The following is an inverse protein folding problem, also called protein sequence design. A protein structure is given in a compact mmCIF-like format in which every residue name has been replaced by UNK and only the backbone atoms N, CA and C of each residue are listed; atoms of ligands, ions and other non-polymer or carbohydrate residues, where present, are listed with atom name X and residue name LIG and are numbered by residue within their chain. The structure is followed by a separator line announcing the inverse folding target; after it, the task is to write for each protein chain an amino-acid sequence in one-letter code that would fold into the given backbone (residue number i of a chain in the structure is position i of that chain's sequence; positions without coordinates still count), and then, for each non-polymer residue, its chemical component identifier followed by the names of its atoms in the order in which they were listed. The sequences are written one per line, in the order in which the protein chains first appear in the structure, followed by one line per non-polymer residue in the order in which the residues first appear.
data_IF_693978528671
#
_entry.id   IF_693978528671
#
_cell.length_a   1.000
_cell.length_b   1.000
_cell.length_c   1.000
_cell.angle_alpha   90.00
_cell.angle_beta   90.00
_cell.angle_gamma   90.00
#
_symmetry.space_group_name_H-M   'P 1'
#
loop_
_entity.id
_entity.type
_entity.pdbx_description
1 polymer ?
#
# COMPACT_ATOMS: atom_id res chain seq x y z
N UNK A 1 -9.23 5.55 52.65
CA UNK A 1 -9.83 6.85 51.76
C UNK A 1 -9.68 6.61 50.36
N UNK A 2 -10.96 6.04 50.01
CA UNK A 2 -11.15 5.66 48.41
C UNK A 2 -11.10 6.70 47.37
N UNK A 3 -10.49 7.17 46.65
CA UNK A 3 -10.44 8.20 45.95
C UNK A 3 -11.91 8.01 44.82
N UNK A 4 -12.64 8.38 44.27
CA UNK A 4 -13.62 8.87 43.69
C UNK A 4 -13.96 9.51 42.81
N UNK A 5 -12.84 8.46 41.11
CA UNK A 5 -12.85 9.11 40.22
C UNK A 5 -14.23 9.18 39.32
N UNK A 6 -14.93 10.08 40.11
CA UNK A 6 -16.24 10.03 38.91
C UNK A 6 -16.60 11.57 38.32
N UNK A 7 -16.11 11.58 37.07
CA UNK A 7 -15.95 12.97 36.76
C UNK A 7 -14.70 13.96 36.30
N UNK A 8 -13.74 13.52 35.66
CA UNK A 8 -12.48 13.71 35.10
C UNK A 8 -13.47 14.48 33.63
N UNK A 9 -13.88 15.30 33.82
CA UNK A 9 -13.88 15.93 32.67
C UNK A 9 -12.73 16.15 31.59
N UNK A 10 -12.51 15.02 30.79
CA UNK A 10 -11.18 15.51 29.74
C UNK A 10 -11.85 16.81 28.66
N UNK A 11 -11.67 17.53 29.21
CA UNK A 11 -11.71 18.76 27.85
C UNK A 11 -10.20 18.73 27.02
N UNK A 12 -10.98 18.72 25.99
CA UNK A 12 -9.87 18.23 24.58
C UNK A 12 -9.46 19.88 24.56
N UNK A 13 -7.83 19.59 24.45
CA UNK A 13 -7.04 20.69 24.68
C UNK A 13 -7.02 21.22 22.66
N UNK A 14 -7.68 22.73 22.50
CA UNK A 14 -7.87 22.92 21.42
C UNK A 14 -6.31 23.27 20.94
N UNK A 15 -5.87 22.76 19.87
CA UNK A 15 -4.67 23.47 19.43
C UNK A 15 -4.54 24.98 18.84
N UNK A 16 -3.73 26.11 18.98
CA UNK A 16 -3.92 27.35 18.77
C UNK A 16 -4.62 27.39 17.59
N UNK A 17 -5.23 29.01 17.09
CA UNK A 17 -5.71 29.16 15.46
C UNK A 17 -4.40 29.96 14.91
N UNK A 18 -4.66 29.41 13.74
CA UNK A 18 -3.80 29.47 12.59
C UNK A 18 -3.56 31.34 12.50
N UNK A 19 -2.16 31.78 12.85
CA UNK A 19 -1.87 33.29 12.10
C UNK A 19 -2.17 34.03 10.82
N UNK A 20 -1.83 34.83 10.82
CA UNK A 20 -1.76 35.27 9.76
C UNK A 20 -0.93 35.01 8.60
N UNK A 21 -0.47 35.09 7.25
CA UNK A 21 0.70 34.49 6.41
C UNK A 21 1.98 35.59 6.94
N UNK A 22 2.91 35.44 6.68
CA UNK A 22 4.17 36.34 6.93
C UNK A 22 4.00 37.45 5.69
N UNK A 23 4.71 38.49 6.25
CA UNK A 23 4.65 39.40 4.95
C UNK A 23 6.27 40.52 4.67
N UNK A 24 7.26 39.31 4.88
CA UNK A 24 8.44 39.52 4.78
C UNK A 24 9.51 38.47 3.89
N UNK A 25 10.28 39.26 3.27
CA UNK A 25 11.25 38.36 2.04
C UNK A 25 10.68 38.73 0.45
N UNK A 26 11.35 38.59 -0.44
CA UNK A 26 11.11 38.36 -1.88
C UNK A 26 10.16 37.64 -2.06
N UNK A 27 9.18 38.13 -2.74
CA UNK A 27 7.87 36.82 -3.19
C UNK A 27 8.39 35.96 -4.44
N UNK A 28 8.10 34.57 -4.30
CA UNK A 28 8.73 33.68 -5.01
C UNK A 28 7.90 32.45 -5.43
N UNK A 29 7.55 31.62 -6.57
CA UNK A 29 6.63 30.96 -6.83
C UNK A 29 7.54 29.65 -6.30
N UNK A 30 7.20 28.84 -5.64
CA UNK A 30 7.56 27.41 -5.91
C UNK A 30 6.47 26.26 -6.45
N UNK A 31 7.02 25.47 -6.98
CA UNK A 31 6.09 23.84 -7.46
C UNK A 31 5.98 23.26 -6.32
N UNK A 32 5.66 22.41 -5.51
CA UNK A 32 5.26 21.12 -5.10
C UNK A 32 4.53 20.74 -5.36
N UNK A 33 4.88 19.16 -4.01
CA UNK A 33 4.85 17.73 -4.88
C UNK A 33 2.88 17.70 -4.70
N UNK A 34 2.22 18.35 -4.93
CA UNK A 34 1.27 18.17 -3.95
C UNK A 34 0.32 17.67 -5.50
N UNK A 35 -0.91 17.66 -5.85
CA UNK A 35 -2.03 17.45 -6.73
C UNK A 35 -3.34 18.18 -5.72
N UNK A 36 -4.16 19.15 -6.25
CA UNK A 36 -5.41 19.06 -5.69
C UNK A 36 -6.55 18.41 -6.61
N UNK A 37 -7.22 17.96 -5.23
CA UNK A 37 -8.41 17.12 -5.40
C UNK A 37 -9.50 18.16 -5.87
N UNK A 38 -10.50 18.06 -6.85
CA UNK A 38 -11.79 18.61 -6.83
C UNK A 38 -12.84 17.84 -6.37
N UNK A 39 -14.21 17.61 -5.67
CA UNK A 39 -14.84 16.94 -5.32
C UNK A 39 -16.12 17.44 -5.80
N UNK A 40 -16.68 16.65 -6.30
CA UNK A 40 -18.30 17.15 -6.67
C UNK A 40 -18.95 16.68 -5.49
N UNK A 41 -20.09 17.84 -5.10
CA UNK A 41 -20.91 18.04 -3.97
C UNK A 41 -22.17 17.25 -3.91
N UNK A 42 -22.02 16.66 -2.40
CA UNK A 42 -23.36 15.48 -1.92
C UNK A 42 -23.20 13.97 -3.16
N UNK A 43 -22.01 13.45 -3.14
CA UNK A 43 -21.29 11.91 -3.22
C UNK A 43 -21.54 11.75 -1.97
N UNK A 44 -22.49 10.67 -1.89
CA UNK A 44 -22.38 9.66 -0.72
C UNK A 44 -21.29 8.62 -1.27
N UNK A 45 -20.26 7.76 0.08
CA UNK A 45 -19.73 7.12 -0.05
C UNK A 45 -20.13 6.17 1.13
N UNK A 46 -20.11 4.61 1.00
CA UNK A 46 -20.61 3.78 1.97
C UNK A 46 -20.08 2.72 2.32
N UNK A 47 -19.87 2.53 3.04
CA UNK A 47 -18.77 1.96 3.84
C UNK A 47 -19.32 -0.04 3.94
N UNK A 48 -18.16 -0.98 3.78
CA UNK A 48 -18.52 -2.21 4.46
C UNK A 48 -17.60 -2.87 4.78
N UNK A 49 -17.34 -3.58 5.62
CA UNK A 49 -16.43 -4.36 5.94
C UNK A 49 -16.94 -5.68 5.21
N UNK A 50 -15.84 -6.58 4.22
CA UNK A 50 -15.31 -7.16 3.25
C UNK A 50 -14.51 -8.37 4.59
N UNK A 51 -15.02 -9.55 4.54
CA UNK A 51 -14.02 -10.63 4.84
C UNK A 51 -14.22 -11.82 3.88
N UNK A 52 -13.26 -12.23 3.90
CA UNK A 52 -12.54 -13.41 2.86
C UNK A 52 -12.36 -14.78 3.53
N UNK A 53 -12.58 -15.59 3.16
CA UNK A 53 -11.87 -16.96 3.77
C UNK A 53 -12.15 -18.34 2.87
N UNK A 54 -10.73 -18.87 2.86
CA UNK A 54 -10.74 -20.16 2.45
C UNK A 54 -11.27 -20.95 3.42
N UNK A 55 -12.20 -22.04 2.81
CA UNK A 55 -12.93 -22.99 3.49
C UNK A 55 -12.50 -24.54 3.08
N UNK A 56 -11.84 -24.83 4.57
CA UNK A 56 -11.73 -26.07 4.52
C UNK A 56 -12.29 -27.32 4.65
N UNK A 57 -12.79 -28.18 5.23
CA UNK A 57 -13.03 -29.49 5.36
C UNK A 57 -12.35 -30.38 6.44
N UNK A 58 -12.90 -30.59 7.47
CA UNK A 58 -11.77 -30.81 8.89
C UNK A 58 -12.48 -32.32 8.52
N UNK A 59 -11.15 -33.38 8.84
CA UNK A 59 -11.22 -34.59 8.98
C UNK A 59 -12.51 -35.21 10.26
N UNK A 60 -12.96 -33.97 11.09
CA UNK A 60 -14.20 -34.49 11.74
C UNK A 60 -15.69 -34.02 10.92
N UNK A 61 -15.66 -33.62 9.84
CA UNK A 61 -16.65 -33.30 9.07
C UNK A 61 -16.99 -31.37 9.46
N UNK A 62 -16.29 -31.10 10.24
CA UNK A 62 -16.36 -29.47 10.28
C UNK A 62 -15.84 -28.56 9.72
N UNK A 63 -16.08 -27.16 9.12
CA UNK A 63 -15.91 -26.52 8.60
C UNK A 63 -14.56 -25.66 9.39
N UNK A 64 -13.55 -25.34 8.63
CA UNK A 64 -12.32 -24.72 8.99
C UNK A 64 -11.97 -23.71 8.17
N UNK A 65 -12.29 -22.32 8.84
CA UNK A 65 -11.97 -21.24 8.05
C UNK A 65 -10.24 -20.52 7.95
N UNK A 66 -9.96 -20.13 6.94
CA UNK A 66 -8.66 -19.33 6.80
C UNK A 66 -8.87 -18.28 6.79
N UNK A 67 -8.80 -17.24 7.43
CA UNK A 67 -9.08 -16.02 6.71
C UNK A 67 -7.94 -14.97 6.07
N UNK A 68 -8.52 -14.71 4.64
CA UNK A 68 -7.45 -13.99 3.79
C UNK A 68 -7.35 -12.57 4.31
N UNK A 69 -8.18 -12.01 4.44
CA UNK A 69 -8.36 -10.43 4.85
C UNK A 69 -7.50 -10.28 6.25
N UNK A 70 -7.20 -10.94 7.28
CA UNK A 70 -6.02 -10.93 7.81
C UNK A 70 -4.89 -10.46 8.16
N UNK A 71 -4.43 -8.85 8.69
CA UNK A 71 -3.18 -8.53 8.67
C UNK A 71 -1.96 -9.41 8.97
N UNK A 72 -0.49 -9.07 8.85
CA UNK A 72 0.45 -10.02 9.05
C UNK A 72 0.99 -8.78 9.73
N UNK A 73 1.97 -9.66 10.10
CA UNK A 73 3.69 -7.68 10.57
C UNK A 73 4.58 -8.68 9.20
N UNK A 74 4.52 -9.62 8.58
CA UNK A 74 5.39 -10.38 8.11
C UNK A 74 5.17 -10.30 6.36
N UNK A 75 6.11 -9.70 5.90
CA UNK A 75 5.54 -8.95 3.98
C UNK A 75 5.80 -10.05 3.53
N UNK A 76 6.19 -11.09 3.21
CA UNK A 76 5.18 -12.11 2.31
C UNK A 76 3.78 -12.99 2.28
N UNK A 77 4.27 -13.30 3.86
CA UNK A 77 2.49 -13.85 3.85
C UNK A 77 1.36 -12.81 4.00
N UNK A 78 1.57 -11.36 3.99
CA UNK A 78 1.11 -10.06 3.56
C UNK A 78 0.37 -9.77 2.51
N UNK A 79 1.68 -10.18 1.63
CA UNK A 79 1.54 -9.81 -0.14
C UNK A 79 1.07 -11.11 -0.32
N UNK A 80 1.03 -12.61 0.24
CA UNK A 80 0.28 -13.71 -0.43
C UNK A 80 -1.44 -13.16 -0.94
N UNK A 81 -1.84 -12.78 0.87
CA UNK A 81 -3.23 -12.67 1.11
C UNK A 81 -3.48 -11.83 0.52
N UNK A 82 -2.70 -10.33 0.51
CA UNK A 82 -3.29 -9.38 0.02
C UNK A 82 -3.91 -9.94 -2.18
N UNK A 83 -2.77 -10.70 -2.45
CA UNK A 83 -3.12 -10.74 -4.27
C UNK A 83 -4.02 -12.05 -4.62
N UNK A 84 -4.21 -13.13 -3.63
CA UNK A 84 -5.18 -13.49 -3.29
C UNK A 84 -6.79 -12.96 -3.29
N UNK A 85 -6.64 -11.87 -1.86
CA UNK A 85 -8.09 -11.37 -2.07
C UNK A 85 -8.40 -9.97 -3.07
N UNK A 86 -7.68 -9.79 -3.88
CA UNK A 86 -8.02 -9.05 -4.86
C UNK A 86 -8.15 -9.99 -6.05
N UNK A 87 -7.87 -11.31 -6.04
CA UNK A 87 -8.40 -12.16 -7.13
C UNK A 87 -9.91 -12.95 -6.82
N UNK A 88 -10.11 -12.89 -5.70
CA UNK A 88 -11.54 -12.86 -5.24
C UNK A 88 -12.73 -11.63 -5.24
N UNK A 89 -11.80 -10.64 -5.26
CA UNK A 89 -12.30 -9.48 -5.06
C UNK A 89 -12.54 -9.36 -6.53
N UNK A 90 -11.92 -9.36 -7.78
CA UNK A 90 -11.75 -9.44 -8.93
C UNK A 90 -13.01 -10.21 -9.73
N UNK A 91 -13.12 -11.17 -9.58
CA UNK A 91 -14.27 -12.55 -9.41
C UNK A 91 -15.34 -12.38 -9.03
N UNK A 92 -15.60 -11.91 -7.38
CA UNK A 92 -16.62 -11.38 -7.03
C UNK A 92 -17.26 -10.47 -8.13
N UNK A 93 -16.79 -9.50 -8.44
CA UNK A 93 -17.49 -8.25 -9.12
C UNK A 93 -17.92 -9.02 -10.59
N UNK A 94 -16.75 -9.60 -11.02
CA UNK A 94 -16.99 -10.95 -12.22
C UNK A 94 -18.60 -11.77 -12.50
N UNK A 95 -18.49 -12.39 -11.37
CA UNK A 95 -19.94 -13.37 -11.15
C UNK A 95 -20.97 -12.42 -10.52
N UNK A 96 -21.21 -11.42 -10.04
CA UNK A 96 -21.98 -10.83 -9.32
C UNK A 96 -22.40 -9.59 -9.59
N UNK A 97 -22.16 -8.77 -10.98
CA UNK A 97 -22.66 -7.61 -11.34
C UNK A 97 -23.61 -6.94 -11.35
N UNK A 98 -24.89 -7.67 -11.17
CA UNK A 98 -26.12 -7.30 -11.13
C UNK A 98 -26.46 -6.78 -9.42
N UNK A 99 -25.13 -7.10 -8.71
CA UNK A 99 -25.13 -6.59 -7.16
C UNK A 99 -24.52 -5.54 -6.98
N UNK A 100 -23.51 -5.00 -7.50
CA UNK A 100 -22.34 -4.16 -7.53
C UNK A 100 -22.91 -3.18 -8.48
N UNK A 101 -22.95 -1.22 -8.39
CA UNK A 101 -23.14 -0.22 -8.69
C UNK A 101 -22.53 -0.84 -10.67
N UNK A 102 -22.94 -0.89 -11.54
CA UNK A 102 -22.53 -0.67 -12.87
C UNK A 102 -21.86 0.53 -13.12
N UNK A 103 -22.85 1.40 -13.09
CA UNK A 103 -22.06 2.98 -12.96
C UNK A 103 -21.10 3.70 -11.98
N UNK A 104 -20.80 2.49 -10.60
CA UNK A 104 -20.33 3.11 -9.51
C UNK A 104 -18.97 2.67 -9.13
N UNK A 105 -18.31 3.96 -8.32
CA UNK A 105 -17.30 3.30 -7.92
C UNK A 105 -16.29 2.29 -6.98
N UNK A 106 -15.74 1.63 -6.96
CA UNK A 106 -15.66 0.85 -5.76
C UNK A 106 -14.24 0.36 -4.93
N UNK A 107 -13.88 1.17 -4.14
CA UNK A 107 -12.96 1.14 -3.77
C UNK A 107 -12.52 0.31 -2.50
N UNK A 108 -11.81 -0.93 -2.89
CA UNK A 108 -11.58 -1.78 -2.17
C UNK A 108 -9.53 -1.47 -1.71
N UNK A 109 -9.87 -1.84 -0.24
CA UNK A 109 -8.40 -1.59 0.29
C UNK A 109 -7.34 -2.94 0.81
N UNK A 110 -7.52 -3.81 -0.47
CA UNK A 110 -7.11 -5.65 0.02
C UNK A 110 -7.05 -5.93 1.37
N UNK A 111 -7.85 -5.35 2.06
CA UNK A 111 -8.06 -6.26 3.24
C UNK A 111 -9.36 -5.78 4.24
N UNK A 112 -10.24 -5.22 5.03
CA UNK A 112 -11.39 -5.73 5.23
C UNK A 112 -12.20 -4.41 5.02
N UNK A 113 -11.41 -3.25 4.27
CA UNK A 113 -12.61 -2.18 3.74
C UNK A 113 -12.77 -2.12 2.56
N UNK A 114 -14.23 -2.15 2.08
CA UNK A 114 -14.94 -1.62 0.42
C UNK A 114 -15.26 -0.74 0.43
N UNK A 115 -15.56 0.50 0.05
CA UNK A 115 -16.63 1.55 -0.59
C UNK A 115 -17.12 1.44 -1.71
N UNK A 116 -17.86 1.88 -1.25
CA UNK A 116 -18.79 1.97 -2.99
C UNK A 116 -19.09 3.61 -2.75
N UNK A 117 -19.24 4.32 -3.95
CA UNK A 117 -19.68 5.29 -4.19
C UNK A 117 -21.23 5.82 -4.84
N UNK A 118 -21.50 6.73 -4.53
CA UNK A 118 -22.86 7.12 -5.67
C UNK A 118 -24.01 6.06 -4.83
N UNK A 119 -23.75 5.09 -5.18
CA UNK A 119 -25.13 3.31 -4.67
C UNK A 119 -24.05 2.74 -3.69
N UNK A 120 -25.27 2.12 -2.70
CA UNK A 120 -25.34 1.44 -1.84
C UNK A 120 -25.08 0.02 -2.93
N UNK A 121 -24.08 -0.89 -2.14
CA UNK A 121 -24.49 -2.78 -2.29
C UNK A 121 -25.86 -3.06 -2.10
N UNK A 122 -26.11 -4.15 -3.10
CA UNK A 122 -27.40 -4.77 -2.79
C UNK A 122 -27.11 -6.14 -2.03
N UNK A 123 -27.54 -5.74 -0.66
CA UNK A 123 -27.34 -6.48 0.92
C UNK A 123 -28.64 -7.36 0.38
N UNK A 124 -28.75 -8.48 1.41
CA UNK A 124 -29.87 -9.13 1.53
C UNK A 124 -30.17 -9.17 2.94
N UNK A 125 -30.14 -7.85 3.35
CA UNK A 125 -30.07 -6.54 4.70
C UNK A 125 -28.78 -5.85 5.16
N UNK A 126 -28.43 -6.48 6.39
CA UNK A 126 -27.23 -5.48 6.59
C UNK A 126 -26.24 -6.31 6.13
N UNK A 127 -25.89 -7.93 5.51
CA UNK A 127 -24.44 -8.59 5.24
C UNK A 127 -25.47 -9.36 4.49
N UNK A 128 -24.26 -9.98 3.54
CA UNK A 128 -24.57 -10.95 2.08
C UNK A 128 -23.48 -11.35 2.14
N UNK A 129 -23.49 -13.26 2.21
CA UNK A 129 -22.61 -14.50 1.79
C UNK A 129 -22.33 -14.78 0.62
N UNK A 130 -21.26 -14.96 0.02
CA UNK A 130 -20.67 -15.65 -1.63
C UNK A 130 -19.99 -16.36 -1.18
N UNK A 131 -20.07 -17.69 -2.13
CA UNK A 131 -19.49 -19.03 -1.98
C UNK A 131 -18.94 -18.71 -3.38
N UNK A 132 -17.30 -18.24 -3.52
CA UNK A 132 -16.73 -18.81 -5.13
C UNK A 132 -16.04 -20.12 -4.97
N UNK A 133 -15.49 -20.43 -5.97
CA UNK A 133 -14.64 -22.00 -6.42
C UNK A 133 -13.33 -21.86 -5.38
N UNK A 134 -12.91 -22.65 -5.22
CA UNK A 134 -11.24 -22.37 -4.99
C UNK A 134 -10.65 -21.70 -5.67
N UNK A 135 -10.57 -23.06 -6.54
CA UNK A 135 -9.53 -22.59 -8.03
C UNK A 135 -9.67 -21.02 -8.54
N UNK A 136 -10.42 -19.65 -7.62
CA UNK A 136 -10.07 -18.60 -7.61
C UNK A 136 -8.76 -18.25 -7.31
N UNK A 137 -8.46 -19.09 -6.34
CA UNK A 137 -7.10 -18.44 -5.90
C UNK A 137 -5.88 -19.69 -6.22
N UNK A 138 -4.91 -19.68 -6.48
CA UNK A 138 -3.87 -20.51 -6.99
C UNK A 138 -3.30 -21.31 -5.76
N UNK A 139 -3.05 -20.98 -4.56
CA UNK A 139 -2.56 -21.36 -3.43
C UNK A 139 -3.21 -21.80 -2.53
N UNK A 140 -4.84 -22.13 -2.59
CA UNK A 140 -5.45 -22.51 -1.92
C UNK A 140 -5.16 -24.02 -0.83
N UNK A 141 -4.39 -24.60 -1.61
CA UNK A 141 -4.18 -26.18 -1.15
C UNK A 141 -5.14 -27.53 -1.70
N UNK A 142 -4.85 -28.65 -1.73
CA UNK A 142 -5.63 -29.54 -2.57
C UNK A 142 -7.23 -29.47 -1.66
N UNK A 143 -6.89 -29.18 -0.18
CA UNK A 143 -8.28 -29.40 0.88
C UNK A 143 -8.97 -28.14 0.67
N UNK A 144 -8.64 -27.26 -0.14
CA UNK A 144 -9.93 -25.95 -0.22
C UNK A 144 -10.96 -26.48 -1.19
N UNK A 145 -12.02 -26.44 -0.23
CA UNK A 145 -13.36 -26.62 -1.00
C UNK A 145 -13.76 -25.49 -1.90
N UNK A 146 -13.99 -24.30 -0.92
CA UNK A 146 -14.53 -22.61 -1.28
C UNK A 146 -14.06 -21.87 -0.91
N UNK A 147 -14.36 -20.61 -1.59
CA UNK A 147 -14.07 -19.13 -0.94
C UNK A 147 -14.80 -18.72 -0.55
N UNK A 148 -15.71 -18.41 0.98
CA UNK A 148 -16.43 -17.49 1.36
C UNK A 148 -16.21 -16.24 1.34
N UNK A 149 -17.12 -15.41 0.78
CA UNK A 149 -16.78 -13.54 0.98
C UNK A 149 -18.21 -13.17 1.97
N UNK A 150 -18.19 -12.28 2.96
CA UNK A 150 -18.67 -12.20 3.63
C UNK A 150 -18.52 -10.24 3.65
N UNK A 151 -19.94 -9.81 2.72
CA UNK A 151 -19.85 -8.23 2.91
C UNK A 151 -20.63 -7.88 4.03
N UNK A 152 -20.84 -6.64 5.03
CA UNK A 152 -21.42 -6.44 5.92
C UNK A 152 -21.50 -4.67 6.36
N UNK A 153 -22.56 -3.93 5.91
CA UNK A 153 -22.66 -2.28 6.58
C UNK A 153 -21.72 -2.67 7.23
N UNK A 154 -21.00 -1.03 7.24
CA UNK A 154 -20.27 -1.08 8.91
C UNK A 154 -20.86 -0.64 10.14
N UNK A 155 -21.16 -0.79 11.03
CA UNK A 155 -22.02 0.11 11.94
C UNK A 155 -22.05 1.32 12.12
N UNK A 156 -20.85 1.68 12.54
CA UNK A 156 -20.43 3.03 12.77
C UNK A 156 -19.53 4.26 11.13
N UNK A 157 -20.13 4.99 10.57
CA UNK A 157 -19.56 5.70 9.68
C UNK A 157 -19.75 5.03 8.15
N UNK A 158 -21.45 4.08 8.30
CA UNK A 158 -21.52 3.31 7.18
C UNK A 158 -21.95 4.57 6.01
N UNK A 159 -22.23 5.86 6.52
CA UNK A 159 -21.87 6.71 5.11
C UNK A 159 -21.28 7.98 5.23
N UNK A 160 -20.21 8.45 4.19
CA UNK A 160 -19.76 9.63 4.63
C UNK A 160 -19.85 10.33 2.94
N UNK A 161 -19.92 11.59 3.09
CA UNK A 161 -20.06 12.94 1.90
C UNK A 161 -19.12 13.92 1.36
N UNK A 162 -18.69 13.87 -0.35
CA UNK A 162 -18.09 15.00 0.11
C UNK A 162 -18.04 15.81 0.38
N UNK A 163 -18.91 16.32 1.07
CA UNK A 163 -19.16 18.02 1.85
C UNK A 163 -18.30 17.85 3.29
N UNK A 164 -18.18 16.51 3.77
CA UNK A 164 -17.64 16.44 4.91
C UNK A 164 -15.92 16.89 5.15
N UNK A 165 -15.49 17.63 3.82
CA UNK A 165 -13.90 17.80 3.95
C UNK A 165 -13.55 18.74 5.11
N UNK A 166 -14.37 19.64 5.07
CA UNK A 166 -13.96 20.68 6.48
C UNK A 166 -14.06 19.89 7.95
N UNK A 167 -15.02 18.76 8.11
CA UNK A 167 -14.49 17.85 8.84
C UNK A 167 -13.54 17.18 9.68
N UNK A 168 -12.53 17.56 8.48
CA UNK A 168 -11.29 16.40 8.83
C UNK A 168 -10.25 17.21 8.82
N UNK A 169 -10.70 18.61 9.33
CA UNK A 169 -9.80 19.70 9.97
C UNK A 169 -10.76 20.31 11.43
N UNK A 170 -9.80 20.21 12.45
CA UNK A 170 -10.12 20.74 13.86
C UNK A 170 -9.23 21.42 14.50
N UNK A 171 -9.31 22.22 15.30
CA UNK A 171 -8.00 22.65 16.34
C UNK A 171 -8.30 21.31 17.33
N UNK A 172 -9.04 20.36 17.58
CA UNK A 172 -9.30 19.63 18.82
C UNK A 172 -9.01 18.28 17.62
N UNK A 173 -8.40 17.45 18.20
CA UNK A 173 -8.19 16.24 17.40
C UNK A 173 -9.26 15.39 17.63
N UNK A 174 -10.42 15.42 18.50
CA UNK A 174 -11.44 14.71 18.54
C UNK A 174 -12.39 14.80 18.15
N UNK A 175 -12.38 15.83 17.72
CA UNK A 175 -13.80 16.32 16.48
C UNK A 175 -13.04 16.24 15.29
N UNK A 176 -12.32 15.78 15.03
CA UNK A 176 -12.32 15.32 13.23
C UNK A 176 -12.92 13.96 12.85
N UNK A 177 -13.08 14.33 12.09
CA UNK A 177 -13.75 13.32 11.00
C UNK A 177 -12.87 12.80 10.21
N UNK A 178 -12.46 11.94 10.13
CA UNK A 178 -11.19 11.22 8.76
C UNK A 178 -11.87 10.44 7.73
N UNK A 179 -13.06 9.80 7.63
CA UNK A 179 -14.01 8.84 6.96
C UNK A 179 -13.68 9.24 5.67
N UNK A 180 -14.33 11.11 5.26
CA UNK A 180 -13.83 11.16 3.50
C UNK A 180 -12.10 11.22 3.66
N UNK A 181 -11.24 11.60 4.04
CA UNK A 181 -9.80 11.22 3.99
C UNK A 181 -9.73 9.45 3.98
N UNK A 182 -10.14 8.78 4.76
CA UNK A 182 -9.90 7.62 3.97
C UNK A 182 -10.20 7.13 2.85
N UNK A 183 -11.70 7.52 2.66
CA UNK A 183 -12.17 7.18 1.28
C UNK A 183 -11.32 7.71 0.05
N UNK A 184 -10.91 8.96 0.13
CA UNK A 184 -9.62 9.19 -1.01
C UNK A 184 -8.21 8.68 -0.23
N UNK A 185 -7.72 8.43 0.62
CA UNK A 185 -6.70 7.66 0.37
C UNK A 185 -6.57 6.51 -0.05
N UNK A 186 -8.06 5.73 -0.14
CA UNK A 186 -8.07 4.13 -0.58
C UNK A 186 -8.09 4.40 -2.22
N UNK A 187 -9.35 5.43 -2.67
CA UNK A 187 -9.37 5.54 -3.93
C UNK A 187 -8.03 6.32 -4.94
N UNK A 188 -6.98 6.62 -4.29
CA UNK A 188 -5.50 7.43 -4.47
C UNK A 188 -4.83 6.01 -4.75
N UNK A 189 -5.02 4.70 -4.30
CA UNK A 189 -4.72 3.39 -4.24
C UNK A 189 -4.72 2.55 -4.96
N UNK A 190 -6.02 2.72 -5.88
CA UNK A 190 -6.89 1.52 -6.61
C UNK A 190 -6.05 0.74 -7.36
N UNK A 191 -5.41 1.53 -8.18
CA UNK A 191 -4.18 0.53 -9.32
C UNK A 191 -3.12 0.31 -8.63
N UNK A 192 -2.55 0.46 -7.99
CA UNK A 192 -1.39 -0.02 -7.20
C UNK A 192 -1.70 -0.95 -6.06
N UNK A 193 -2.97 -1.04 -5.71
CA UNK A 193 -3.67 -2.04 -5.16
C UNK A 193 -3.80 -3.50 -6.07
N UNK A 194 -4.76 -2.95 -7.21
CA UNK A 194 -5.37 -3.96 -7.70
C UNK A 194 -4.50 -4.96 -9.23
N UNK A 195 -3.49 -4.15 -9.25
CA UNK A 195 -2.50 -4.63 -10.60
C UNK A 195 -1.38 -5.40 -9.72
N UNK A 196 -1.48 -6.41 -8.90
CA UNK A 196 -0.53 -7.21 -8.03
C UNK A 196 0.60 -7.53 -8.66
N UNK A 197 0.74 -7.64 -10.10
CA UNK A 197 1.87 -7.93 -10.75
C UNK A 197 2.50 -6.90 -10.98
N UNK A 198 2.31 -5.19 -11.46
CA UNK A 198 2.77 -3.84 -11.64
C UNK A 198 3.55 -3.45 -10.63
N UNK A 199 3.21 -3.91 -9.11
CA UNK A 199 3.16 -3.40 -7.77
C UNK A 199 3.22 -4.05 -7.07
N UNK A 200 4.32 -3.81 -5.81
CA UNK A 200 3.98 -3.86 -4.63
C UNK A 200 3.90 -3.20 -3.44
N UNK A 201 2.95 -3.42 -2.41
CA UNK A 201 2.34 -2.38 -1.71
C UNK A 201 2.07 -2.34 -0.30
N UNK A 202 3.25 -1.49 0.49
CA UNK A 202 3.22 -1.79 1.85
C UNK A 202 2.54 -0.78 2.59
N UNK A 203 1.66 -1.06 3.71
CA UNK A 203 0.78 -0.34 3.97
C UNK A 203 -0.54 0.33 3.22
N UNK A 204 -0.31 1.55 3.52
CA UNK A 204 -1.90 2.22 2.76
C UNK A 204 -1.47 3.10 1.80
N UNK A 205 -0.26 3.42 1.52
CA UNK A 205 0.49 4.48 0.53
C UNK A 205 1.48 4.48 0.28
N UNK A 206 2.19 3.08 0.08
CA UNK A 206 3.43 2.95 -0.55
C UNK A 206 3.60 1.94 -1.44
N UNK A 207 3.91 2.40 -3.13
CA UNK A 207 3.94 1.50 -4.12
C UNK A 207 5.41 1.48 -4.53
N UNK A 208 5.71 0.37 -4.76
CA UNK A 208 7.08 -0.51 -5.36
C UNK A 208 6.64 -0.91 -6.59
N UNK A 209 7.76 -0.83 -7.71
CA UNK A 209 7.47 -1.05 -9.09
C UNK A 209 8.11 -2.66 -8.71
N UNK A 210 7.72 -3.65 -9.67
CA UNK A 210 8.21 -4.85 -9.55
C UNK A 210 9.51 -4.96 -10.99
N UNK A 211 9.05 -4.32 -12.13
CA UNK A 211 9.98 -4.11 -13.11
C UNK A 211 9.85 -2.22 -13.15
N UNK A 212 11.16 -1.87 -12.86
CA UNK A 212 11.44 -0.48 -12.63
C UNK A 212 11.70 0.12 -14.47
N UNK A 213 12.50 -0.59 -15.22
CA UNK A 213 12.46 -0.76 -16.42
C UNK A 213 11.63 -0.54 -17.35
N UNK A 214 10.19 -1.00 -17.24
CA UNK A 214 9.16 -0.79 -17.29
C UNK A 214 8.43 0.64 -18.25
N UNK A 215 8.89 1.30 -17.00
CA UNK A 215 8.77 2.44 -16.95
C UNK A 215 9.75 3.89 -17.03
N UNK A 216 10.88 3.05 -17.63
CA UNK A 216 12.21 3.87 -18.11
C UNK A 216 12.91 4.50 -17.21
N UNK A 217 13.15 4.06 -15.86
CA UNK A 217 14.38 4.15 -14.66
C UNK A 217 15.04 3.37 -15.04
N UNK A 218 16.66 3.85 -15.12
CA UNK A 218 17.50 3.48 -15.83
C UNK A 218 18.43 2.05 -14.32
N UNK A 219 18.85 1.36 -14.23
CA UNK A 219 19.55 0.61 -13.22
C UNK A 219 20.87 1.81 -12.41
N UNK A 220 21.46 2.59 -13.00
CA UNK A 220 21.75 3.02 -12.21
C UNK A 220 21.22 4.39 -11.13
N UNK A 221 19.93 4.40 -11.44
CA UNK A 221 19.37 5.19 -10.56
C UNK A 221 18.45 4.35 -9.69
N UNK A 222 18.74 2.57 -9.49
CA UNK A 222 18.40 1.71 -8.84
C UNK A 222 19.15 0.62 -9.33
N UNK A 223 20.33 0.76 -8.18
CA UNK A 223 21.29 -0.16 -8.13
C UNK A 223 21.12 -1.52 -7.46
N UNK A 224 21.69 -2.62 -7.92
CA UNK A 224 21.59 -3.91 -6.88
C UNK A 224 22.96 -3.38 -5.95
N UNK A 225 22.57 -4.20 -4.87
CA UNK A 225 23.22 -3.96 -3.46
C UNK A 225 24.05 -5.11 -3.48
N UNK A 226 25.00 -5.11 -2.48
CA UNK A 226 25.82 -6.56 -2.11
C UNK A 226 24.60 -7.61 -1.02
N UNK A 227 25.49 -8.32 -0.96
CA UNK A 227 24.14 -9.64 -0.01
C UNK A 227 22.92 -9.90 -0.74
N UNK A 228 22.80 -10.17 -1.97
CA UNK A 228 22.03 -10.32 -2.77
C UNK A 228 20.46 -9.65 -2.60
N UNK A 229 20.60 -8.33 -2.76
CA UNK A 229 19.43 -7.15 -2.20
C UNK A 229 19.62 -6.74 -3.70
N UNK A 230 19.15 -5.53 -3.59
CA UNK A 230 18.39 -4.47 -4.48
C UNK A 230 17.84 -3.33 -4.34
N UNK A 231 17.79 -2.04 -5.11
CA UNK A 231 17.12 -0.88 -4.71
C UNK A 231 15.61 -1.02 -5.37
N UNK A 232 14.37 -0.70 -4.66
CA UNK A 232 13.16 -0.97 -5.67
C UNK A 232 13.38 0.92 -5.51
N UNK A 233 12.30 1.27 -6.55
CA UNK A 233 11.49 2.40 -6.58
C UNK A 233 10.33 2.07 -6.62
N UNK A 234 9.59 3.16 -5.82
CA UNK A 234 8.31 3.40 -5.82
C UNK A 234 7.86 4.87 -5.72
N UNK A 235 6.80 4.86 -4.77
CA UNK A 235 5.96 6.01 -4.82
C UNK A 235 5.15 6.23 -3.47
N UNK A 236 5.65 6.85 -2.49
CA UNK A 236 5.09 7.11 -1.33
C UNK A 236 3.46 8.18 -1.59
N UNK A 237 2.23 8.40 -1.12
CA UNK A 237 1.53 8.84 -1.29
C UNK A 237 0.25 9.00 0.02
N UNK A 238 -0.22 10.03 0.03
CA UNK A 238 -1.47 10.10 0.79
C UNK A 238 -2.29 11.73 0.67
N UNK A 239 -3.23 11.81 0.85
CA UNK A 239 -3.92 12.82 0.80
C UNK A 239 -4.03 13.55 2.16
N UNK A 240 -4.01 15.21 1.82
CA UNK A 240 -4.18 15.71 3.09
C UNK A 240 -5.15 16.38 2.70
N UNK A 241 -5.63 17.44 3.76
CA UNK A 241 -6.47 18.65 3.88
C UNK A 241 -5.95 19.80 3.76
N UNK A 242 -5.66 20.70 3.16
CA UNK A 242 -4.88 22.38 3.31
C UNK A 242 -5.85 23.14 2.88
N UNK A 243 -5.64 24.32 3.05
CA UNK A 243 -6.32 25.68 2.71
C UNK A 243 -6.27 25.77 1.06
N UNK A 244 -6.85 25.93 0.29
CA UNK A 244 -7.19 25.95 -0.59
C UNK A 244 -6.83 27.56 -1.64
N UNK A 245 -6.97 27.40 -2.31
CA UNK A 245 -6.91 29.00 -3.56
C UNK A 245 -7.88 29.91 -3.19
N UNK A 246 -9.15 29.29 -2.85
CA UNK A 246 -10.16 30.01 -2.05
C UNK A 246 -10.16 30.69 -0.45
N UNK A 247 -9.27 30.94 -0.22
CA UNK A 247 -8.82 31.30 0.94
C UNK A 247 -9.37 29.98 2.10
N UNK A 248 -8.93 30.62 3.62
CA UNK A 248 -9.02 30.06 4.81
C UNK A 248 -10.15 28.92 4.66
N UNK A 249 -11.38 29.69 4.45
CA UNK A 249 -12.50 28.60 4.69
C UNK A 249 -13.47 27.78 3.63
N UNK A 250 -12.40 27.93 2.77
CA UNK A 250 -12.37 26.75 1.71
C UNK A 250 -11.36 25.42 2.09
N UNK A 251 -11.13 24.54 2.87
CA UNK A 251 -10.02 23.80 2.48
C UNK A 251 -10.19 22.85 1.26
N UNK A 252 -9.27 22.67 1.18
CA UNK A 252 -8.97 21.35 -0.53
C UNK A 252 -8.65 20.25 -0.22
N UNK A 253 -8.78 19.00 -0.37
CA UNK A 253 -7.60 17.94 -0.23
C UNK A 253 -6.91 17.75 -1.59
N UNK A 254 -5.76 16.81 -0.72
CA UNK A 254 -4.26 17.35 -1.73
C UNK A 254 -3.96 16.12 -1.81
N UNK A 255 -3.42 15.48 -2.91
CA UNK A 255 -3.00 13.66 -3.38
C UNK A 255 -1.59 14.77 -3.00
N UNK A 256 -0.82 14.06 -2.37
CA UNK A 256 0.85 14.06 -2.00
C UNK A 256 1.63 12.93 -2.71
N UNK A 257 2.44 13.03 -3.49
CA UNK A 257 2.92 11.74 -4.07
C UNK A 257 4.57 12.39 -3.84
N UNK A 258 5.29 11.32 -3.48
CA UNK A 258 6.78 11.54 -3.58
C UNK A 258 7.47 10.15 -3.94
N UNK A 259 8.62 10.48 -4.96
CA UNK A 259 9.06 8.98 -5.23
C UNK A 259 10.21 8.96 -3.69
N UNK A 260 9.83 7.41 -3.55
CA UNK A 260 10.83 6.65 -2.60
C UNK A 260 11.02 5.73 -2.77
N UNK A 261 12.59 5.31 -2.51
CA UNK A 261 13.87 4.09 -2.56
C UNK A 261 13.65 3.54 -1.49
N UNK A 262 14.04 2.02 -1.54
CA UNK A 262 13.83 1.07 -0.22
C UNK A 262 14.77 -0.23 -0.60
N UNK A 263 15.50 -0.73 -0.01
CA UNK A 263 16.20 -2.08 0.26
C UNK A 263 15.27 -3.36 0.25
N UNK A 264 15.60 -4.39 -0.69
CA UNK A 264 14.43 -5.75 -1.12
C UNK A 264 15.63 -6.93 -1.13
N UNK A 265 15.13 -7.90 -0.43
CA UNK A 265 16.05 -8.85 -0.80
C UNK A 265 15.55 -9.35 -2.48
N UNK A 266 16.73 -10.29 -3.15
CA UNK A 266 16.74 -10.38 -4.62
C UNK A 266 15.02 -11.42 -4.63
N UNK A 267 14.08 -11.72 -5.17
CA UNK A 267 13.38 -12.41 -4.95
C UNK A 267 13.80 -13.65 -6.01
N UNK A 268 13.33 -15.07 -5.18
CA UNK A 268 13.03 -16.06 -5.48
C UNK A 268 14.86 -17.00 -5.57
N UNK A 269 15.75 -15.63 -5.35
CA UNK A 269 16.83 -16.47 -5.52
C UNK A 269 17.03 -17.23 -4.45
N UNK A 270 18.40 -18.50 -5.03
CA UNK A 270 18.43 -19.82 -4.55
C UNK A 270 19.01 -19.63 -2.93
N UNK A 271 19.05 -20.02 -2.14
CA UNK A 271 19.58 -19.85 -0.54
C UNK A 271 21.29 -19.95 0.05
N UNK A 272 21.31 -21.00 -0.75
CA UNK A 272 23.34 -20.81 -1.34
C UNK A 272 24.00 -20.03 -1.91
N UNK A 273 22.82 -19.23 -3.03
CA UNK A 273 23.57 -18.34 -4.04
C UNK A 273 23.53 -16.66 -2.77
N UNK A 274 22.62 -16.65 -2.22
CA UNK A 274 22.56 -16.00 -1.08
C UNK A 274 23.01 -15.84 -0.37
N UNK A 275 24.01 -16.91 0.68
CA UNK A 275 24.54 -17.18 1.19
C UNK A 275 26.22 -16.63 1.03
N UNK A 276 26.16 -17.21 -0.68
CA UNK A 276 27.65 -16.99 -1.10
C UNK A 276 27.51 -15.70 -1.42
N UNK A 277 26.95 -14.78 -1.71
CA UNK A 277 26.56 -13.38 -2.00
C UNK A 277 27.34 -12.02 -0.91
N UNK A 278 26.97 -12.88 0.44
CA UNK A 278 27.09 -12.01 2.06
C UNK A 278 28.13 -11.78 1.66
N UNK A 279 28.66 -10.53 2.01
CA UNK A 279 30.05 -9.57 2.30
C UNK A 279 30.72 -9.85 3.51
N UNK A 280 29.97 -10.92 3.97
CA UNK A 280 30.78 -11.69 5.54
C UNK A 280 31.75 -12.64 5.09
N UNK A 281 31.12 -13.43 3.78
CA UNK A 281 32.30 -14.48 3.34
C UNK A 281 33.49 -13.94 2.63
N UNK A 282 33.32 -12.46 1.92
CA UNK A 282 34.15 -12.34 0.97
C UNK A 282 35.26 -11.52 1.51
N UNK A 283 36.67 -11.89 1.42
CA UNK A 283 37.99 -11.39 1.76
C UNK A 283 37.81 -9.94 1.48
N UNK A 284 38.22 -9.32 2.27
CA UNK A 284 38.75 -7.76 1.71
C UNK A 284 39.64 -7.64 0.82
N UNK A 285 40.79 -7.92 1.00
CA UNK A 285 41.82 -8.22 0.53
C UNK A 285 41.89 -8.60 -1.13
N UNK A 286 41.63 -9.47 -1.27
CA UNK A 286 41.31 -10.31 -2.32
C UNK A 286 40.04 -10.07 -3.66
N UNK A 287 38.62 -9.97 -2.14
CA UNK A 287 37.46 -9.87 -3.26
C UNK A 287 37.36 -11.36 -3.30
N UNK A 288 37.61 -12.26 -2.97
CA UNK A 288 36.92 -13.19 -3.30
C UNK A 288 36.03 -14.13 -1.94
N UNK A 289 35.21 -14.64 -2.55
CA UNK A 289 34.52 -15.34 -1.18
C UNK A 289 35.45 -16.42 -0.62
N UNK A 290 35.03 -16.53 0.81
CA UNK A 290 35.74 -18.10 1.54
C UNK A 290 34.32 -18.80 1.17
N UNK A 291 33.58 -18.72 1.04
CA UNK A 291 31.97 -19.69 0.83
C UNK A 291 31.88 -19.83 -0.58
N UNK A 292 32.43 -21.41 -1.40
CA UNK A 292 31.53 -21.43 -2.65
C UNK A 292 30.90 -22.78 -2.35
N UNK A 293 29.52 -22.50 -3.08
CA UNK A 293 28.50 -23.75 -3.79
C UNK A 293 29.11 -25.06 -3.31
N UNK A 294 30.44 -24.75 -4.57
CA UNK A 294 31.29 -26.42 -4.56
C UNK A 294 31.93 -26.69 -3.62
N UNK A 295 32.89 -25.92 -2.45
CA UNK A 295 32.95 -26.37 -1.45
C UNK A 295 32.00 -26.42 -0.31
N UNK A 296 31.10 -26.15 -0.57
CA UNK A 296 30.21 -26.50 0.65
C UNK A 296 29.39 -27.92 0.42
N UNK A 297 29.57 -28.70 -1.05
CA UNK A 297 29.31 -29.11 -1.83
C UNK A 297 29.79 -30.94 -1.84
N UNK A 298 30.98 -30.50 -1.24
CA UNK A 298 31.93 -31.79 -1.13
C UNK A 298 31.46 -32.96 -0.33
N UNK A 299 31.77 -34.07 -0.35
CA UNK A 299 31.52 -35.18 -0.26
C UNK A 299 31.81 -35.70 1.55
N UNK A 300 32.82 -34.88 1.95
CA UNK A 300 33.05 -35.24 2.89
C UNK A 300 32.47 -34.11 4.06
N UNK A 301 31.91 -32.91 3.74
CA UNK A 301 30.85 -32.60 4.34
C UNK A 301 29.59 -32.72 4.40
N UNK A 302 29.04 -34.13 4.16
CA UNK A 302 27.61 -34.20 3.17
C UNK A 302 27.13 -35.12 4.70
N UNK A 303 27.97 -35.25 5.69
CA UNK A 303 27.04 -35.66 6.59
C UNK A 303 25.95 -35.01 7.28
N UNK A 304 26.30 -33.55 6.89
CA UNK A 304 25.25 -32.42 6.86
C UNK A 304 23.93 -32.19 5.88
N UNK A 305 23.81 -33.40 4.53
CA UNK A 305 23.28 -33.63 3.45
C UNK A 305 22.08 -33.35 3.69
N UNK A 306 21.35 -33.77 4.54
CA UNK A 306 19.39 -33.36 4.88
C UNK A 306 19.37 -32.43 5.64
N UNK A 307 20.42 -31.06 5.95
CA UNK A 307 20.19 -29.79 5.82
C UNK A 307 20.09 -29.20 4.75
N UNK A 308 21.43 -29.73 4.15
CA UNK A 308 21.73 -29.29 2.29
C UNK A 308 20.83 -29.33 1.71
N UNK A 309 20.34 -30.60 1.69
CA UNK A 309 19.06 -30.64 -0.10
C UNK A 309 18.19 -29.73 0.28
N UNK A 310 17.80 -29.41 1.74
CA UNK A 310 16.85 -28.69 2.42
C UNK A 310 16.90 -27.27 1.75
N UNK A 311 18.40 -26.72 2.15
CA UNK A 311 19.24 -24.96 1.55
C UNK A 311 19.09 -24.84 -0.11
N UNK A 312 18.93 -26.12 -0.57
CA UNK A 312 19.29 -26.41 -2.21
C UNK A 312 18.18 -26.17 -2.35
N UNK A 313 16.87 -26.69 -2.05
CA UNK A 313 15.40 -26.10 -2.45
C UNK A 313 14.89 -25.45 -2.09
N UNK A 314 15.46 -24.06 -1.21
CA UNK A 314 14.81 -23.21 -0.53
C UNK A 314 15.27 -21.89 -1.36
N UNK A 315 14.06 -21.36 -1.61
CA UNK A 315 14.65 -19.64 -2.24
C UNK A 315 14.05 -19.06 -1.03
N UNK A 316 14.72 -17.35 -1.73
CA UNK A 316 14.23 -16.19 -0.78
C UNK A 316 12.98 -16.17 -1.21
N UNK A 317 11.92 -15.76 -0.17
CA UNK A 317 10.82 -15.23 -0.56
C UNK A 317 10.52 -13.93 -1.09
N UNK A 318 9.66 -13.50 -2.58
CA UNK A 318 9.68 -12.36 -2.90
C UNK A 318 9.14 -11.61 -2.32
N UNK A 319 9.33 -10.11 -2.30
CA UNK A 319 9.16 -9.03 -2.00
C UNK A 319 9.45 -8.44 -0.55
N UNK A 320 9.95 -9.25 -0.12
CA UNK A 320 11.02 -8.93 1.63
C UNK A 320 11.74 -7.65 1.56
N UNK A 321 10.98 -6.71 2.10
CA UNK A 321 11.94 -5.71 2.46
C UNK A 321 13.25 -5.85 3.13
N UNK A 322 14.78 -5.46 3.27
CA UNK A 322 15.68 -4.93 4.07
C UNK A 322 15.40 -4.27 5.09
N UNK A 323 15.56 -4.95 6.35
CA UNK A 323 15.66 -3.96 7.62
C UNK A 323 16.60 -3.09 7.32
N UNK A 324 16.56 -1.53 8.54
CA UNK A 324 17.68 -1.07 8.26
C UNK A 324 19.11 -1.87 9.13
N UNK A 325 18.80 -2.37 10.19
CA UNK A 325 19.74 -3.29 10.70
C UNK A 325 20.33 -4.33 10.08
N UNK A 326 19.86 -4.76 8.82
CA UNK A 326 20.21 -5.35 7.90
C UNK A 326 21.44 -4.69 6.87
N UNK A 327 21.18 -3.90 6.60
CA UNK A 327 21.85 -2.76 5.40
C UNK A 327 23.51 -2.63 6.18
N UNK A 328 24.19 -3.01 5.34
CA UNK A 328 25.65 -2.42 5.49
C UNK A 328 26.37 -0.96 5.52
N UNK A 329 27.17 -0.61 5.89
CA UNK A 329 27.52 1.38 5.74
C UNK A 329 27.63 1.20 4.10
N UNK A 330 28.30 0.35 3.51
CA UNK A 330 28.30 0.27 1.97
C UNK A 330 27.04 0.29 0.93
N UNK A 331 25.74 -0.19 1.62
CA UNK A 331 24.83 -0.62 1.10
C UNK A 331 23.71 0.73 1.23
N UNK A 332 24.47 0.94 2.62
CA UNK A 332 23.77 2.36 2.65
C UNK A 332 24.58 4.02 1.95
N UNK A 333 25.87 3.98 2.24
CA UNK A 333 25.94 4.92 1.08
C UNK A 333 25.86 4.70 -0.25
N UNK A 334 25.57 3.55 -1.32
CA UNK A 334 25.38 3.35 -2.28
C UNK A 334 24.50 3.75 -2.35
N UNK A 335 22.78 3.27 -1.34
CA UNK A 335 21.67 3.78 -1.40
C UNK A 335 21.35 5.07 -1.53
N UNK A 336 22.62 5.79 -0.47
CA UNK A 336 22.52 7.69 -0.41
C UNK A 336 22.78 8.10 -1.62
N UNK A 337 23.57 7.88 -2.27
CA UNK A 337 24.30 8.29 -4.17
C UNK A 337 23.20 8.12 -4.68
N UNK A 338 22.32 7.43 -4.66
CA UNK A 338 21.10 6.63 -5.75
C UNK A 338 20.08 7.59 -5.71
N UNK A 339 19.84 7.92 -3.92
CA UNK A 339 18.88 8.71 -3.44
C UNK A 339 19.00 10.14 -3.76
N UNK A 340 20.63 10.61 -3.74
CA UNK A 340 20.67 12.14 -3.90
C UNK A 340 20.42 12.58 -5.71
N UNK A 341 18.93 13.16 -5.61
CA UNK A 341 18.79 13.72 -7.10
C UNK A 341 18.05 15.05 -6.77
N UNK A 342 18.71 15.95 -8.18
CA UNK A 342 17.79 16.90 -8.21
C UNK A 342 16.84 17.46 -8.29
N UNK A 343 16.17 18.45 -8.09
CA UNK A 343 14.30 18.61 -7.21
C UNK A 343 13.81 18.45 -8.59
N UNK A 344 14.17 18.90 -9.82
CA UNK A 344 13.72 18.84 -11.23
C UNK A 344 13.24 17.20 -11.60
N UNK A 345 14.49 16.55 -11.73
CA UNK A 345 14.93 15.16 -11.57
C UNK A 345 13.83 14.54 -10.56
N UNK A 346 14.16 14.81 -9.24
CA UNK A 346 12.94 14.37 -8.20
C UNK A 346 11.45 14.35 -8.72
N UNK A 347 11.02 15.62 -8.82
CA UNK A 347 9.81 16.15 -9.42
C UNK A 347 8.98 15.05 -10.56
N UNK A 348 9.92 15.02 -11.58
CA UNK A 348 10.06 14.04 -12.95
C UNK A 348 9.68 12.68 -12.77
N UNK A 349 10.32 12.06 -11.88
CA UNK A 349 10.37 10.72 -11.48
C UNK A 349 9.09 10.79 -10.20
N UNK A 350 8.69 11.71 -9.94
CA UNK A 350 7.31 11.68 -9.39
C UNK A 350 6.37 11.72 -10.23
N UNK A 351 6.38 12.49 -10.85
CA UNK A 351 5.15 12.36 -11.78
C UNK A 351 5.05 11.00 -12.83
N UNK A 352 6.17 10.69 -13.16
CA UNK A 352 6.30 9.40 -14.34
C UNK A 352 5.56 8.04 -12.91
N UNK A 353 5.44 8.05 -11.61
CA UNK A 353 4.88 6.65 -10.83
C UNK A 353 3.82 7.50 -10.29
N UNK A 354 3.39 8.83 -10.03
CA UNK A 354 2.03 9.23 -10.10
C UNK A 354 0.95 9.02 -11.22
N UNK A 355 1.54 9.02 -12.76
CA UNK A 355 0.93 8.67 -13.38
C UNK A 355 0.72 7.15 -13.85
N UNK A 356 2.15 6.18 -12.97
CA UNK A 356 1.97 4.99 -13.37
C UNK A 356 0.39 4.39 -12.46
N UNK A 357 0.32 5.18 -10.94
CA UNK A 357 -0.80 4.56 -10.61
C UNK A 357 -1.89 5.01 -10.72
N UNK A 358 -2.02 6.10 -12.15
CA UNK A 358 -3.32 6.43 -12.69
C UNK A 358 -3.83 7.72 -11.55
N UNK A 359 -3.02 8.50 -10.92
CA UNK A 359 -3.50 9.93 -10.06
C UNK A 359 -3.21 10.77 -11.35
N UNK A 360 -4.26 10.85 -12.14
CA UNK A 360 -3.85 11.98 -13.16
C UNK A 360 -5.48 12.43 -13.52
N UNK A 361 -5.50 13.51 -14.52
CA UNK A 361 -6.72 14.08 -14.93
C UNK A 361 -7.01 12.90 -15.68
N UNK A 362 -8.61 13.07 -15.64
CA UNK A 362 -9.06 12.51 -16.84
C UNK A 362 -9.43 10.61 -16.66
N UNK A 363 -9.12 10.16 -15.13
CA UNK A 363 -9.11 9.42 -14.35
C UNK A 363 -10.55 8.96 -14.42
N UNK A 364 -11.33 8.30 -14.79
CA UNK A 364 -12.70 7.96 -15.28
C UNK A 364 -13.52 7.14 -14.07
N UNK A 365 -12.66 5.92 -13.39
CA UNK A 365 -12.77 5.69 -12.32
C UNK A 365 -13.31 6.35 -11.45
N UNK A 366 -12.33 7.31 -10.92
CA UNK A 366 -12.13 8.48 -9.93
C UNK A 366 -13.34 9.43 -10.15
N UNK A 367 -13.36 9.88 -11.60
CA UNK A 367 -14.61 10.59 -11.80
C UNK A 367 -16.21 10.17 -11.55
N UNK A 368 -16.11 8.75 -11.95
CA UNK A 368 -17.40 8.08 -11.54
C UNK A 368 -17.83 8.20 -10.17
N UNK A 369 -16.55 8.71 -8.99
CA UNK A 369 -16.97 8.36 -7.68
C UNK A 369 -17.01 10.42 -7.14
N UNK A 370 -16.94 10.74 -8.24
CA UNK A 370 -17.47 12.36 -8.31
C UNK A 370 -15.92 12.85 -7.80
N UNK A 371 -14.43 12.50 -7.76
CA UNK A 371 -13.66 12.80 -7.86
C UNK A 371 -12.56 13.15 -9.11
N UNK A 372 -12.26 14.71 -8.79
CA UNK A 372 -11.34 15.00 -10.40
C UNK A 372 -10.01 15.51 -9.84
N UNK A 373 -8.99 14.81 -10.83
CA UNK A 373 -7.21 14.91 -10.52
C UNK A 373 -6.97 16.37 -11.19
N UNK A 374 -6.78 17.21 -10.59
CA UNK A 374 -5.82 18.22 -11.32
C UNK A 374 -4.54 18.52 -12.03
N UNK A 375 -4.41 18.93 -13.12
CA UNK A 375 -3.06 18.54 -14.01
C UNK A 375 -2.19 19.19 -13.48
N UNK A 376 -1.08 18.30 -13.44
CA UNK A 376 0.38 18.88 -13.06
C UNK A 376 -0.05 18.84 -11.44
N UNK A 377 1.77 19.73 -10.89
CA UNK A 377 1.17 19.63 -9.42
C UNK A 377 1.31 21.18 -9.29
N UNK A 378 1.16 21.26 -7.88
CA UNK A 378 0.44 23.27 -7.32
C UNK A 378 1.60 23.35 -7.43
N UNK A 379 1.56 25.03 -7.92
CA UNK A 379 2.28 26.38 -7.51
C UNK A 379 1.77 27.30 -6.25
N UNK A 380 2.67 27.31 -5.95
CA UNK A 380 2.74 28.16 -4.23
C UNK A 380 3.18 29.16 -4.19
N UNK A 381 2.44 30.81 -4.46
CA UNK A 381 3.27 31.76 -3.73
C UNK A 381 3.72 32.12 -2.74
N UNK A 382 4.85 32.44 -1.89
CA UNK A 382 5.28 33.05 -0.58
C UNK A 382 5.98 34.05 -0.75
#
# INVERSE_FOLDING_TARGET
MRINVRNIKVETIALPEKRTPGNLGAKTEFITNLTPLSLKPNIPFFKYDIRMYVVYKGADGQERLKELTKQTKDDFPEQERKTATVLVYKNLLKCHADMFPSDGALFYDRAAILFSAQKQIKLDGEEKTFNLPASVIPNGGTDAESIRVVIKKVTDGFQVTSNDLAKAVNVRELEKDKGLLEVLNIAMSQKGYLETSQFVTYGSGVHYLFDHRALGFRDNEVPELMDGKYMGIGVTKSVKVLQGEKGPNAPTAFVVTDITKGAFHIDDQNLLEKISSMSIFIDPRSGQSRFTVEAAMQIYNQKAILQIIKVELLTVAPSQRVTLQQQTPDQVATMIKACATLPQNRLSQTKILKDALNIKNGNPYLKAAGIDIANGFTKVRC
#
